data_IF_941627100812
#
_entry.id   IF_941627100812
#
_cell.length_a   1.000
_cell.length_b   1.000
_cell.length_c   1.000
_cell.angle_alpha   90.00
_cell.angle_beta   90.00
_cell.angle_gamma   90.00
#
_symmetry.space_group_name_H-M   'P 1'
#
loop_
_entity.id
_entity.type
_entity.pdbx_description
1 polymer ?
#
# COMPACT_ATOMS: atom_id res chain seq x y z
N UNK A 1 -10.91 14.11 7.51
CA UNK A 1 -10.16 13.03 7.29
C UNK A 1 -10.79 11.48 7.57
N UNK A 2 -11.23 10.76 6.28
CA UNK A 2 -11.55 9.61 6.56
C UNK A 2 -11.12 8.72 7.50
N UNK A 3 -11.02 8.03 8.36
CA UNK A 3 -10.25 7.65 9.53
C UNK A 3 -9.18 6.36 8.96
N UNK A 4 -7.95 6.61 9.55
CA UNK A 4 -7.20 5.35 9.75
C UNK A 4 -7.96 4.45 10.80
N UNK A 5 -8.40 3.21 11.02
CA UNK A 5 -8.62 2.64 12.18
C UNK A 5 -7.91 3.51 13.14
N UNK A 6 -8.11 3.46 14.57
CA UNK A 6 -7.56 3.71 15.45
C UNK A 6 -6.49 2.71 16.16
N UNK A 7 -6.18 2.85 16.28
CA UNK A 7 -4.83 2.23 16.99
C UNK A 7 -5.41 0.99 18.19
N UNK A 8 -5.09 -0.44 17.45
CA UNK A 8 -5.85 -1.85 18.11
C UNK A 8 -4.58 -1.74 18.93
N UNK A 9 -5.52 -1.87 20.36
CA UNK A 9 -4.47 -2.37 21.51
C UNK A 9 -5.67 -3.29 22.86
N UNK A 10 -5.83 -4.33 21.95
CA UNK A 10 -6.04 -5.46 22.89
C UNK A 10 -5.24 -6.58 23.59
N UNK A 11 -5.41 -6.80 24.80
CA UNK A 11 -4.58 -8.33 24.97
C UNK A 11 -4.48 -9.11 24.09
N UNK A 12 -5.56 -9.68 23.48
CA UNK A 12 -5.35 -10.89 22.66
C UNK A 12 -4.02 -10.49 21.48
N UNK A 13 -4.12 -9.01 20.88
CA UNK A 13 -3.32 -9.11 19.75
C UNK A 13 -1.59 -8.66 20.50
N UNK A 14 -1.58 -7.90 21.72
CA UNK A 14 -0.20 -8.04 22.68
C UNK A 14 0.31 -8.93 22.82
N UNK A 15 -0.74 -10.37 23.12
CA UNK A 15 -0.31 -11.58 23.57
C UNK A 15 0.69 -12.24 22.43
N UNK A 16 -0.15 -12.01 21.01
CA UNK A 16 -0.05 -13.02 19.71
C UNK A 16 1.49 -12.13 19.50
N UNK A 17 1.75 -10.46 19.94
CA UNK A 17 2.67 -10.12 18.89
C UNK A 17 3.97 -9.74 19.98
N UNK A 18 3.99 -10.08 21.74
CA UNK A 18 5.03 -9.74 22.47
C UNK A 18 6.59 -10.55 22.16
N UNK A 19 6.35 -11.70 21.32
CA UNK A 19 7.81 -12.58 20.98
C UNK A 19 7.77 -11.99 19.94
N UNK A 20 7.63 -11.09 19.34
CA UNK A 20 8.36 -10.46 17.66
C UNK A 20 9.69 -10.24 18.31
N UNK A 21 10.18 -10.61 17.10
CA UNK A 21 11.37 -10.65 16.44
C UNK A 21 11.59 -10.67 14.55
N UNK A 22 12.76 -10.62 14.21
CA UNK A 22 12.90 -10.07 12.95
C UNK A 22 13.30 -11.58 12.46
N UNK A 23 12.63 -11.92 11.39
CA UNK A 23 13.31 -12.91 10.63
C UNK A 23 14.50 -12.80 10.02
N UNK A 24 15.01 -14.26 9.68
CA UNK A 24 16.95 -14.41 9.73
C UNK A 24 17.07 -13.08 8.78
N UNK A 25 16.36 -13.27 7.96
CA UNK A 25 16.45 -12.37 6.10
C UNK A 25 16.19 -11.14 6.77
N UNK A 26 15.02 -11.05 7.68
CA UNK A 26 14.90 -9.36 8.00
C UNK A 26 15.75 -8.67 8.81
N UNK A 27 16.51 -9.31 9.88
CA UNK A 27 17.82 -8.79 10.81
C UNK A 27 18.79 -8.58 9.77
N UNK A 28 19.08 -8.97 8.69
CA UNK A 28 20.32 -8.60 8.14
C UNK A 28 19.77 -7.17 7.34
N UNK A 29 18.61 -7.06 6.99
CA UNK A 29 17.96 -6.16 6.00
C UNK A 29 18.22 -5.24 7.31
N UNK A 30 17.52 -5.12 8.36
CA UNK A 30 17.36 -3.91 9.46
C UNK A 30 18.62 -3.55 9.88
N UNK A 31 19.45 -4.58 10.44
CA UNK A 31 21.04 -3.93 10.44
C UNK A 31 21.84 -3.14 9.62
N UNK A 32 21.40 -4.00 8.02
CA UNK A 32 21.91 -3.09 7.19
C UNK A 32 21.49 -1.29 6.88
N UNK A 33 20.24 -1.50 7.12
CA UNK A 33 19.13 -0.38 7.08
C UNK A 33 19.86 0.96 8.12
N UNK A 34 20.19 0.18 9.09
CA UNK A 34 20.62 1.26 10.44
C UNK A 34 22.14 1.14 10.12
N UNK A 35 22.86 0.86 9.87
CA UNK A 35 24.13 1.12 9.43
C UNK A 35 24.70 2.14 8.12
N UNK A 36 23.10 2.55 7.56
CA UNK A 36 23.25 3.76 5.98
C UNK A 36 23.11 5.18 7.35
N UNK A 37 23.03 5.00 8.13
CA UNK A 37 23.04 6.81 9.22
C UNK A 37 24.41 6.49 10.47
N UNK A 38 24.80 7.60 10.26
CA UNK A 38 25.50 7.89 11.27
C UNK A 38 25.91 7.31 12.53
N UNK A 39 26.95 7.23 13.17
CA UNK A 39 26.97 7.18 14.35
C UNK A 39 26.09 8.24 15.33
N UNK A 40 24.95 7.69 16.21
CA UNK A 40 24.37 9.08 16.95
C UNK A 40 22.50 9.21 16.04
N UNK A 41 22.78 8.57 15.25
CA UNK A 41 21.94 9.32 14.39
C UNK A 41 20.96 7.87 13.61
N UNK A 42 20.73 7.07 14.31
CA UNK A 42 20.11 5.52 14.14
C UNK A 42 18.66 5.86 14.05
N UNK A 43 18.23 6.75 15.09
CA UNK A 43 16.68 7.21 15.19
C UNK A 43 16.24 7.06 13.61
N UNK A 44 16.43 8.38 12.63
CA UNK A 44 16.38 8.06 11.55
C UNK A 44 15.98 6.79 10.36
N UNK A 45 16.24 5.20 10.85
CA UNK A 45 15.92 4.34 10.38
C UNK A 45 14.82 3.85 10.90
N UNK A 46 13.71 4.65 11.67
CA UNK A 46 12.26 4.79 12.42
C UNK A 46 11.38 4.26 11.10
N UNK A 47 11.50 5.14 10.10
CA UNK A 47 10.27 4.69 8.89
C UNK A 47 10.98 3.36 8.81
N UNK A 48 12.07 3.40 7.38
CA UNK A 48 12.26 2.22 6.86
C UNK A 48 12.25 0.72 7.94
N UNK A 49 12.60 0.86 8.98
CA UNK A 49 12.48 -0.37 9.95
C UNK A 49 10.70 -0.57 10.40
N UNK A 50 9.85 0.47 10.48
CA UNK A 50 8.39 0.05 10.82
C UNK A 50 7.97 -0.44 9.34
N UNK A 51 8.25 0.12 8.36
CA UNK A 51 7.79 -0.54 7.29
C UNK A 51 8.25 -1.96 6.57
N UNK A 52 9.48 -2.32 7.29
CA UNK A 52 10.04 -3.56 7.12
C UNK A 52 9.39 -4.34 8.45
N UNK A 53 8.91 -4.42 9.43
CA UNK A 53 8.33 -4.09 10.45
C UNK A 53 6.43 -4.91 9.85
N UNK A 54 5.94 -3.85 9.66
CA UNK A 54 4.69 -4.34 8.82
C UNK A 54 4.54 -4.89 7.57
N UNK A 55 5.71 -5.06 6.87
CA UNK A 55 5.61 -5.97 5.96
C UNK A 55 5.60 -7.40 6.23
N UNK A 56 6.38 -7.94 6.92
CA UNK A 56 6.73 -9.48 8.18
C UNK A 56 5.17 -9.50 8.74
N UNK A 57 4.65 -8.17 9.22
CA UNK A 57 3.83 -8.88 10.04
C UNK A 57 2.34 -9.33 9.00
N UNK A 58 2.32 -8.34 7.65
CA UNK A 58 1.69 -8.85 6.73
C UNK A 58 1.92 -10.41 5.93
N UNK A 59 3.17 -10.70 6.17
CA UNK A 59 3.53 -11.62 5.03
C UNK A 59 2.95 -12.76 6.35
N UNK A 60 3.20 -12.97 7.54
CA UNK A 60 2.58 -13.77 8.93
C UNK A 60 1.20 -13.63 9.06
N UNK A 61 0.69 -13.03 8.28
CA UNK A 61 -0.87 -12.85 8.50
C UNK A 61 -1.36 -13.20 7.30
N UNK A 62 -0.88 -13.12 6.01
CA UNK A 62 -1.08 -13.24 4.52
C UNK A 62 -2.39 -11.86 4.63
N UNK A 63 -1.58 -10.59 4.83
CA UNK A 63 -2.46 -9.47 5.05
C UNK A 63 -1.26 -8.09 4.37
N UNK A 64 -1.76 -7.02 3.77
CA UNK A 64 -1.37 -5.89 4.03
C UNK A 64 -0.25 -5.41 4.87
N UNK A 65 -0.76 -6.38 5.79
CA UNK A 65 0.25 -5.73 7.17
C UNK A 65 -0.13 -4.77 8.17
N UNK A 66 0.20 -4.75 9.54
CA UNK A 66 -0.50 -3.15 9.92
C UNK A 66 0.78 -3.64 11.33
N UNK A 67 1.18 -2.14 12.30
CA UNK A 67 2.15 -2.39 13.02
C UNK A 67 1.08 -2.64 14.38
N UNK A 68 1.24 -3.71 14.81
CA UNK A 68 0.62 -4.14 16.30
C UNK A 68 1.47 -3.33 17.44
N UNK A 69 1.50 -2.48 18.62
CA UNK A 69 2.21 -2.50 19.78
C UNK A 69 3.57 -2.59 19.73
N UNK A 70 2.98 -4.02 20.33
CA UNK A 70 4.71 -4.37 21.12
C UNK A 70 5.40 -4.65 19.89
N UNK A 71 5.04 -4.51 18.04
CA UNK A 71 6.09 -4.68 16.94
C UNK A 71 6.50 -3.13 16.96
N UNK A 72 6.14 -2.59 17.71
CA UNK A 72 6.91 -1.17 17.43
C UNK A 72 7.33 -0.95 18.74
N UNK A 73 6.87 -1.45 20.24
CA UNK A 73 7.68 -1.31 21.26
C UNK A 73 9.40 -2.26 20.34
N UNK A 74 9.32 -2.82 19.96
CA UNK A 74 10.41 -3.87 19.52
C UNK A 74 11.19 -2.98 18.76
N UNK A 75 11.02 -2.11 17.67
CA UNK A 75 11.64 -1.67 16.60
C UNK A 75 12.24 0.07 17.68
N UNK A 76 11.53 0.16 18.62
CA UNK A 76 12.15 1.03 20.02
C UNK A 76 13.81 0.96 20.49
N UNK A 77 13.39 -0.63 20.81
CA UNK A 77 14.37 -1.03 21.57
C UNK A 77 15.64 -1.31 20.40
N UNK A 78 15.29 -1.85 19.41
CA UNK A 78 16.45 -1.89 18.27
C UNK A 78 17.21 -0.42 17.67
N UNK A 79 16.70 0.76 18.07
CA UNK A 79 16.83 2.17 18.08
C UNK A 79 17.28 2.78 19.31
N UNK A 80 17.15 1.96 19.76
CA UNK A 80 17.74 2.35 21.33
C UNK A 80 16.99 3.88 21.67
N UNK A 81 15.40 3.84 22.11
CA UNK A 81 14.54 5.06 21.69
C UNK A 81 13.24 4.78 22.65
N UNK A 82 11.98 5.81 22.88
CA UNK A 82 11.21 5.66 23.68
C UNK A 82 10.30 4.86 23.13
N UNK A 83 9.10 4.20 23.17
CA UNK A 83 8.40 3.66 22.78
C UNK A 83 7.50 5.13 21.25
N UNK A 84 7.03 6.26 22.39
CA UNK A 84 6.88 7.05 22.22
C UNK A 84 7.09 7.82 21.06
N UNK A 85 8.40 7.54 20.79
CA UNK A 85 8.83 8.24 19.15
C UNK A 85 9.18 7.37 18.02
N UNK A 86 8.76 6.42 18.85
CA UNK A 86 8.22 5.00 17.14
C UNK A 86 6.65 5.32 17.30
N UNK A 87 5.90 5.64 17.84
CA UNK A 87 4.65 5.95 17.87
C UNK A 87 3.96 7.25 16.75
N UNK A 88 4.81 8.58 17.29
CA UNK A 88 5.14 9.60 16.77
C UNK A 88 5.22 9.24 15.16
N UNK A 89 6.31 8.63 14.72
CA UNK A 89 6.06 8.51 13.23
C UNK A 89 5.04 7.68 12.86
N UNK A 90 4.56 6.32 13.63
CA UNK A 90 4.00 5.51 12.73
C UNK A 90 2.53 5.91 12.74
N UNK A 91 2.20 6.97 13.42
CA UNK A 91 0.44 7.91 13.73
C UNK A 91 0.44 8.90 12.50
N UNK A 92 1.92 9.72 12.46
CA UNK A 92 2.09 10.85 11.26
C UNK A 92 1.94 10.12 9.96
N UNK A 93 2.79 9.07 9.84
CA UNK A 93 2.98 8.65 8.43
C UNK A 93 2.12 7.99 7.80
N UNK A 94 0.77 8.14 6.88
CA UNK A 94 -0.34 7.23 6.92
C UNK A 94 -0.55 6.08 6.12
N UNK A 95 0.99 5.71 5.54
CA UNK A 95 1.74 4.80 4.96
C UNK A 95 1.61 3.46 6.29
N UNK A 96 1.89 3.64 7.36
CA UNK A 96 1.52 2.38 8.01
C UNK A 96 0.18 2.36 8.65
N UNK A 97 -0.21 1.50 8.51
CA UNK A 97 -1.57 0.68 9.25
C UNK A 97 -1.16 0.23 11.17
N UNK A 98 -2.51 1.05 11.34
CA UNK A 98 -2.17 1.17 12.95
C UNK A 98 -3.48 0.08 13.64
N UNK A 99 -3.88 -0.72 12.40
CA UNK A 99 -5.06 -1.65 12.61
C UNK A 99 -4.90 -2.76 11.71
N UNK A 100 -5.20 -4.05 11.90
CA UNK A 100 -5.27 -5.23 10.57
C UNK A 100 -5.91 -4.67 9.48
N UNK A 101 -5.50 -4.92 8.41
CA UNK A 101 -5.99 -4.82 6.81
C UNK A 101 -6.39 -5.98 6.31
N UNK A 102 -7.07 -5.84 4.92
CA UNK A 102 -7.07 -7.53 4.63
C UNK A 102 -6.14 -7.55 3.75
N UNK A 103 -5.92 -9.14 3.30
CA UNK A 103 -4.88 -9.32 1.99
C UNK A 103 -4.92 -7.98 0.87
N UNK A 104 -6.16 -7.42 0.10
CA UNK A 104 -5.46 -6.35 -0.64
C UNK A 104 -6.32 -5.10 -0.01
N UNK A 105 -5.29 -4.16 0.44
CA UNK A 105 -5.41 -2.39 0.93
C UNK A 105 -6.08 -1.64 -0.10
N UNK A 106 -7.59 -1.15 -0.35
CA UNK A 106 -7.84 -0.51 -1.70
C UNK A 106 -7.93 0.93 -1.34
N UNK A 107 -6.57 1.54 -1.64
CA UNK A 107 -6.60 2.77 -1.16
C UNK A 107 -6.99 4.10 -2.61
N UNK A 108 -8.54 4.51 -2.92
CA UNK A 108 -9.11 5.19 -3.23
C UNK A 108 -8.68 6.92 -3.30
N UNK A 109 -8.02 7.37 -4.33
CA UNK A 109 -7.83 8.85 -4.18
C UNK A 109 -8.72 9.65 -4.57
N UNK A 110 -9.43 10.46 -3.27
CA UNK A 110 -10.20 11.09 -3.30
C UNK A 110 -10.21 12.57 -3.79
N UNK A 111 -8.82 13.16 -3.80
CA UNK A 111 -9.06 14.70 -4.21
C UNK A 111 -8.60 15.41 -5.11
N UNK A 112 -8.97 16.55 -5.80
CA UNK A 112 -9.75 17.58 -6.40
C UNK A 112 -9.87 16.79 -7.99
N UNK A 113 -8.07 16.40 -8.31
CA UNK A 113 -8.35 15.93 -9.94
C UNK A 113 -9.03 14.19 -10.17
N UNK A 114 -9.24 13.67 -9.08
CA UNK A 114 -9.50 12.36 -8.98
C UNK A 114 -11.19 12.48 -9.18
N UNK A 115 -11.96 13.52 -8.20
CA UNK A 115 -13.01 13.70 -7.92
C UNK A 115 -13.86 14.07 -9.35
N UNK A 116 -13.16 15.20 -9.73
CA UNK A 116 -13.47 15.52 -10.86
C UNK A 116 -13.16 14.85 -12.38
N UNK A 117 -11.88 14.02 -12.14
CA UNK A 117 -12.31 12.27 -13.39
C UNK A 117 -13.17 11.03 -13.02
N UNK A 118 -13.82 11.42 -11.86
CA UNK A 118 -14.87 10.21 -11.72
C UNK A 118 -14.21 9.14 -10.72
N UNK A 119 -13.75 9.63 -9.25
CA UNK A 119 -13.71 8.71 -8.39
C UNK A 119 -14.69 8.37 -7.67
N UNK A 120 -15.89 9.01 -7.59
CA UNK A 120 -17.10 8.43 -7.09
C UNK A 120 -17.71 7.11 -7.66
N UNK A 121 -17.74 7.26 -9.18
CA UNK A 121 -17.94 6.15 -9.62
C UNK A 121 -17.04 4.70 -9.14
N UNK A 122 -15.29 5.00 -9.48
CA UNK A 122 -14.60 4.00 -8.71
C UNK A 122 -15.22 3.57 -7.29
N UNK A 123 -15.66 4.44 -6.09
CA UNK A 123 -16.34 4.18 -4.51
C UNK A 123 -17.38 3.36 -5.44
N UNK A 124 -18.59 3.74 -6.10
CA UNK A 124 -19.34 3.13 -6.55
C UNK A 124 -19.34 1.70 -7.27
N UNK A 125 -17.75 1.92 -7.78
CA UNK A 125 -17.87 -0.13 -8.14
C UNK A 125 -17.11 -0.79 -6.60
N UNK A 126 -16.95 -0.11 -5.92
CA UNK A 126 -16.14 -1.12 -4.67
C UNK A 126 -17.67 -1.12 -3.60
N UNK A 127 -18.65 0.10 -3.74
CA UNK A 127 -19.62 -0.20 -2.77
C UNK A 127 -20.68 -1.55 -3.32
N UNK A 128 -20.98 -1.33 -4.75
CA UNK A 128 -21.15 -2.61 -5.78
C UNK A 128 -20.76 -4.10 -5.23
N UNK A 129 -19.59 -4.22 -4.44
CA UNK A 129 -19.19 -5.39 -4.28
C UNK A 129 -18.78 -5.62 -2.52
N UNK A 130 -19.67 -4.75 -1.66
CA UNK A 130 -19.99 -4.72 -0.48
C UNK A 130 -18.57 -4.05 0.28
N UNK A 131 -17.85 -3.36 -0.49
CA UNK A 131 -16.57 -2.44 0.48
C UNK A 131 -17.18 -1.43 0.77
N UNK A 132 -16.72 -1.02 2.28
CA UNK A 132 -17.33 -0.07 2.76
C UNK A 132 -16.02 1.04 3.33
N UNK A 133 -15.82 2.36 3.16
CA UNK A 133 -15.17 3.40 3.33
C UNK A 133 -14.46 2.67 4.91
N UNK A 134 -13.06 2.90 5.21
CA UNK A 134 -12.64 2.50 6.76
C UNK A 134 -12.50 1.47 7.20
N UNK A 135 -13.42 0.33 6.37
CA UNK A 135 -13.83 -1.40 7.07
C UNK A 135 -12.98 -2.04 5.96
N UNK A 136 -13.01 -3.77 6.41
CA UNK A 136 -12.59 -4.76 5.91
C UNK A 136 -13.67 -5.53 5.68
N UNK A 137 -13.54 -6.06 4.72
CA UNK A 137 -14.38 -6.99 4.62
C UNK A 137 -14.63 -8.55 5.62
N UNK A 138 -15.52 -8.56 5.54
CA UNK A 138 -15.75 -10.28 6.66
C UNK A 138 -14.73 -11.21 6.79
N UNK A 139 -14.30 -11.40 5.25
CA UNK A 139 -13.70 -12.61 4.84
C UNK A 139 -12.21 -12.00 4.95
N UNK A 140 -11.94 -10.84 5.02
CA UNK A 140 -10.61 -10.28 5.49
C UNK A 140 -9.88 -9.74 4.21
N UNK A 141 -10.60 -10.07 3.21
CA UNK A 141 -9.83 -9.85 1.68
C UNK A 141 -9.20 -8.50 1.57
N UNK A 142 -10.46 -7.60 1.47
CA UNK A 142 -10.33 -6.05 0.88
C UNK A 142 -10.36 -4.80 2.32
N UNK A 143 -9.58 -4.57 2.60
CA UNK A 143 -9.89 -3.05 2.71
C UNK A 143 -10.22 -1.80 2.26
N UNK A 144 -10.89 -0.92 2.30
CA UNK A 144 -11.39 -0.15 1.58
C UNK A 144 -11.02 1.75 2.54
N UNK A 145 -9.80 2.01 1.88
CA UNK A 145 -9.83 3.07 2.60
C UNK A 145 -9.39 4.39 1.71
N UNK A 146 -10.17 5.60 1.93
CA UNK A 146 -10.20 6.74 0.88
C UNK A 146 -8.71 7.56 1.41
N UNK A 147 -8.27 7.99 0.46
CA UNK A 147 -6.88 8.52 0.88
C UNK A 147 -6.65 9.74 0.07
N UNK A 148 -5.54 10.41 0.61
CA UNK A 148 -5.50 12.23 -0.05
C UNK A 148 -4.78 11.57 -1.34
N UNK A 149 -4.15 12.62 -2.29
CA UNK A 149 -3.48 12.69 -3.63
C UNK A 149 -2.23 11.65 -3.46
N UNK A 150 -2.51 10.51 -4.39
CA UNK A 150 -1.33 9.57 -4.39
C UNK A 150 -0.28 10.22 -5.62
N UNK A 151 -0.44 11.38 -6.26
CA UNK A 151 0.62 11.56 -6.98
C UNK A 151 0.28 11.47 -8.84
N UNK A 152 -0.52 10.32 -8.70
CA UNK A 152 -1.07 9.89 -10.76
C UNK A 152 -1.90 10.71 -10.87
N UNK A 153 -1.99 12.38 -10.83
CA UNK A 153 -3.10 13.05 -10.94
C UNK A 153 -3.71 13.48 -12.75
N UNK A 154 -2.33 12.93 -13.68
CA UNK A 154 -2.14 13.17 -15.00
C UNK A 154 -3.19 11.46 -15.64
N UNK A 155 -3.31 10.94 -14.93
CA UNK A 155 -3.74 9.20 -15.07
C UNK A 155 -5.08 9.03 -14.17
N UNK A 156 -5.79 9.96 -13.39
CA UNK A 156 -7.12 10.20 -12.89
C UNK A 156 -8.20 10.10 -13.47
N UNK A 157 -8.99 9.03 -12.79
CA UNK A 157 -9.20 9.00 -11.17
C UNK A 157 -7.84 7.25 -11.12
N UNK A 158 -7.73 7.32 -10.11
CA UNK A 158 -6.74 6.41 -9.70
C UNK A 158 -6.92 5.94 -8.35
N UNK A 159 -6.84 4.47 -7.83
CA UNK A 159 -6.68 3.36 -6.72
C UNK A 159 -5.04 3.14 -6.74
N UNK A 160 -4.33 2.88 -5.38
CA UNK A 160 -3.83 1.94 -4.95
C UNK A 160 -4.04 0.64 -4.02
N UNK A 161 -3.45 -0.38 -4.66
CA UNK A 161 -3.97 -1.63 -4.31
C UNK A 161 -2.62 -2.38 -3.84
N UNK A 162 -2.38 -2.41 -2.55
CA UNK A 162 -1.41 -2.81 -1.89
C UNK A 162 -0.09 -1.86 -2.66
N UNK A 163 1.10 -2.37 -3.70
CA UNK A 163 1.82 -1.77 -3.85
C UNK A 163 2.07 -0.87 -5.24
N UNK A 164 0.44 -1.31 -6.21
CA UNK A 164 0.71 -1.20 -7.61
C UNK A 164 -0.55 0.19 -7.30
N UNK A 165 -0.18 0.59 -8.14
CA UNK A 165 -1.32 1.71 -8.87
C UNK A 165 -2.09 1.21 -10.19
N UNK A 166 -3.13 1.38 -9.94
CA UNK A 166 -4.52 1.21 -11.19
C UNK A 166 -4.56 2.57 -11.28
N UNK A 167 -4.74 3.30 -12.84
CA UNK A 167 -4.77 4.48 -13.39
C UNK A 167 -5.82 4.43 -14.59
N UNK A 168 -6.45 5.64 -14.52
CA UNK A 168 -7.93 6.02 -15.68
C UNK A 168 -8.98 4.96 -15.17
N UNK A 169 -9.28 4.97 -14.10
CA UNK A 169 -10.34 3.65 -13.73
C UNK A 169 -11.71 4.22 -14.23
N UNK A 170 -12.44 3.56 -14.59
CA UNK A 170 -14.07 3.39 -14.72
C UNK A 170 -14.43 3.09 -13.36
N UNK A 171 -16.11 2.77 -13.57
CA UNK A 171 -16.81 1.98 -12.98
C UNK A 171 -16.42 0.30 -13.26
N UNK A 172 -16.94 0.29 -14.22
CA UNK A 172 -16.18 -0.85 -14.83
C UNK A 172 -15.03 -1.44 -15.07
N UNK A 173 -14.07 -0.76 -15.32
CA UNK A 173 -12.90 -1.29 -15.21
C UNK A 173 -12.05 -1.95 -13.70
N UNK A 174 -12.56 -0.74 -12.36
CA UNK A 174 -12.55 -0.97 -11.12
C UNK A 174 -13.17 -2.21 -10.59
N UNK A 175 -14.40 -2.08 -11.22
CA UNK A 175 -15.17 -3.45 -11.13
C UNK A 175 -14.58 -4.90 -11.28
N UNK A 176 -14.01 -4.99 -12.66
CA UNK A 176 -13.17 -5.76 -12.94
C UNK A 176 -11.48 -6.50 -12.29
N UNK A 177 -11.12 -5.24 -11.74
CA UNK A 177 -9.89 -5.61 -11.29
C UNK A 177 -10.61 -6.08 -9.75
N UNK A 178 -11.27 -5.91 -9.13
CA UNK A 178 -11.65 -6.59 -8.00
C UNK A 178 -12.19 -7.63 -7.66
N UNK A 179 -12.85 -7.88 -8.71
CA UNK A 179 -13.59 -9.38 -9.29
C UNK A 179 -11.98 -10.16 -9.32
N UNK A 180 -11.00 -9.93 -10.59
CA UNK A 180 -10.12 -10.91 -10.85
C UNK A 180 -9.40 -10.69 -9.41
N UNK A 181 -9.26 -10.27 -8.67
CA UNK A 181 -8.24 -10.20 -7.09
C UNK A 181 -9.00 -10.89 -6.16
N UNK A 182 -10.59 -11.22 -6.24
CA UNK A 182 -11.44 -12.02 -5.65
C UNK A 182 -11.21 -13.47 -6.01
N UNK A 183 -10.96 -13.84 -7.47
CA UNK A 183 -10.52 -14.86 -7.62
C UNK A 183 -9.03 -15.42 -7.94
N UNK A 184 -7.94 -14.64 -6.49
CA UNK A 184 -6.67 -14.57 -6.98
C UNK A 184 -5.87 -14.42 -8.37
N UNK A 185 -6.83 -13.84 -9.03
CA UNK A 185 -6.07 -13.42 -10.12
C UNK A 185 -5.10 -12.07 -9.72
N UNK A 186 -3.82 -11.52 -11.01
CA UNK A 186 -3.31 -10.70 -11.11
C UNK A 186 -3.68 -9.46 -11.83
N UNK A 187 -4.47 -8.66 -11.90
CA UNK A 187 -4.25 -7.62 -13.14
C UNK A 187 -3.49 -6.83 -13.63
N UNK A 188 -3.58 -6.51 -14.31
CA UNK A 188 -1.98 -5.39 -14.78
C UNK A 188 -2.52 -4.01 -14.03
N UNK A 189 -1.21 -3.78 -12.94
CA UNK A 189 -1.74 -2.13 -12.74
C UNK A 189 -1.01 -1.57 -14.04
N UNK A 190 -0.92 -0.32 -13.66
CA UNK A 190 -1.18 1.08 -14.59
C UNK A 190 -2.22 1.51 -14.92
N UNK A 191 -2.21 2.16 -16.48
CA UNK A 191 -3.64 3.10 -17.19
C UNK A 191 -4.44 1.56 -17.40
N UNK A 192 -5.28 1.66 -17.73
CA UNK A 192 -6.44 0.86 -17.49
C UNK A 192 -7.13 1.54 -19.18
N UNK A 193 -6.54 2.18 -19.94
CA UNK A 193 -6.49 2.58 -21.55
C UNK A 193 -5.63 2.29 -22.18
N UNK A 194 -5.70 2.53 -23.05
CA UNK A 194 -4.96 2.23 -24.43
C UNK A 194 -3.87 3.53 -24.31
N UNK A 195 -3.03 3.50 -23.32
CA UNK A 195 -1.77 5.02 -23.21
C UNK A 195 -0.91 4.45 -22.27
N UNK A 196 0.53 4.75 -23.50
CA UNK A 196 1.54 4.85 -22.25
C UNK A 196 1.89 5.51 -21.31
N UNK A 197 1.88 5.08 -19.61
CA UNK A 197 2.18 5.39 -18.76
C UNK A 197 1.56 6.82 -18.54
N UNK A 198 2.41 7.99 -17.83
CA UNK A 198 1.36 9.50 -17.69
C UNK A 198 1.54 10.08 -19.57
N UNK A 199 1.82 9.64 -20.22
CA UNK A 199 1.65 10.30 -21.57
C UNK A 199 0.51 11.18 -21.97
N UNK A 200 -0.10 11.85 -22.86
CA UNK A 200 -0.88 12.49 -23.46
C UNK A 200 -1.91 11.47 -23.26
N UNK A 201 -3.32 11.27 -23.80
CA UNK A 201 -4.54 10.26 -24.10
C UNK A 201 -4.42 10.09 -25.22
N UNK A 202 -4.25 11.43 -25.94
CA UNK A 202 -4.27 11.65 -27.39
C UNK A 202 -3.25 11.06 -28.42
N UNK A 203 -2.08 10.52 -27.40
CA UNK A 203 -0.56 10.37 -27.55
C UNK A 203 0.08 11.18 -27.64
N UNK A 204 1.91 11.06 -27.99
CA UNK A 204 2.75 11.72 -27.44
C UNK A 204 2.50 13.22 -28.38
N UNK A 205 2.50 14.19 -27.67
CA UNK A 205 3.07 15.23 -28.85
C UNK A 205 4.10 16.25 -28.94
N UNK A 206 5.36 15.12 -28.12
CA UNK A 206 6.61 15.47 -28.53
C UNK A 206 7.46 13.74 -28.90
N UNK A 207 8.47 14.36 -29.20
CA UNK A 207 9.46 12.86 -29.75
C UNK A 207 8.78 11.45 -31.01
N UNK A 208 7.52 12.08 -31.63
CA UNK A 208 6.75 11.48 -32.13
C UNK A 208 7.40 10.48 -33.13
N UNK A 209 8.64 10.75 -34.05
CA UNK A 209 9.18 9.95 -34.63
C UNK A 209 9.95 8.38 -33.76
N UNK A 210 10.21 8.49 -32.33
CA UNK A 210 10.31 7.82 -31.15
C UNK A 210 9.12 6.77 -30.60
N UNK A 211 8.50 7.62 -30.60
CA UNK A 211 6.84 6.46 -30.37
C UNK A 211 6.68 5.45 -31.39
N UNK A 212 6.66 6.08 -32.72
CA UNK A 212 6.35 4.94 -34.09
C UNK A 212 7.82 3.93 -33.69
N UNK A 213 9.04 3.89 -33.15
CA UNK A 213 9.62 3.18 -33.33
C UNK A 213 8.99 2.13 -32.64
N UNK A 214 8.42 1.70 -31.89
CA UNK A 214 7.59 0.26 -30.97
C UNK A 214 8.33 0.35 -29.95
N UNK A 215 9.04 1.38 -29.28
CA UNK A 215 9.30 1.14 -27.58
C UNK A 215 8.34 0.43 -26.89
N UNK A 216 8.16 -0.55 -26.69
CA UNK A 216 7.31 -1.25 -25.66
C UNK A 216 8.50 -0.73 -24.37
N UNK A 217 7.77 0.43 -23.75
CA UNK A 217 7.80 1.03 -22.85
C UNK A 217 7.36 0.35 -21.26
N UNK A 218 6.34 -0.78 -21.52
CA UNK A 218 5.95 -1.08 -20.66
C UNK A 218 7.03 -2.07 -20.01
N UNK A 219 7.43 -2.09 -18.88
CA UNK A 219 8.44 -3.17 -18.42
C UNK A 219 7.57 -4.41 -18.38
N UNK A 220 8.52 -5.27 -18.71
CA UNK A 220 7.77 -6.69 -18.39
C UNK A 220 7.33 -6.91 -16.91
N UNK A 221 5.98 -6.53 -16.75
CA UNK A 221 5.62 -6.87 -15.49
C UNK A 221 5.37 -8.23 -15.31
N UNK A 222 6.75 -8.36 -14.40
CA UNK A 222 6.25 -9.75 -13.90
C UNK A 222 5.94 -9.41 -12.55
N UNK A 223 4.57 -10.10 -12.02
CA UNK A 223 4.31 -9.98 -10.53
C UNK A 223 5.78 -10.20 -9.67
N UNK A 224 6.14 -9.46 -8.84
CA UNK A 224 6.88 -9.56 -8.17
C UNK A 224 5.95 -10.48 -7.48
N UNK A 225 6.24 -12.21 -7.80
CA UNK A 225 5.93 -13.06 -6.99
C UNK A 225 6.38 -12.67 -5.61
N UNK A 226 4.71 -12.46 -4.69
CA UNK A 226 4.70 -12.41 -3.79
C UNK A 226 5.29 -13.10 -3.15
N UNK A 227 7.02 -13.16 -2.07
CA UNK A 227 7.32 -14.21 -1.72
C UNK A 227 6.15 -14.78 -0.06
N UNK A 228 5.15 -15.82 -0.92
CA UNK A 228 3.63 -15.59 0.05
C UNK A 228 2.86 -16.46 -0.74
N UNK A 229 3.62 -17.62 -1.76
CA UNK A 229 2.47 -18.97 -2.62
C UNK A 229 3.54 -19.97 -2.08
N UNK A 230 3.76 -20.17 -0.60
CA UNK A 230 4.19 -21.88 -0.65
C UNK A 230 3.45 -21.71 0.98
#
# INVERSE_FOLDING_TARGET
MAGQAGILDSPEQRARWEGFAWTEANAKSAAEIIARYPPGRQLSASIPLLELAQRQVGRETNTQGWLPIPVMEFVAKELDTSYIRILEVATFYTMFNLAPVGRFHVQVCGTTPCMLRGSDDVFTACAKRGLKKGQTTDDGLFTLTEVECLGACANAPMVQINDDNYEDLTEESMGAILDALARGETPMPGPQIDRQTSCPEGGPTTLKKMAERNYDYRPQWTPTAGEGAQ
#
